data_IF_485185588298
#
_entry.id   IF_485185588298
#
_cell.length_a   1.000
_cell.length_b   1.000
_cell.length_c   1.000
_cell.angle_alpha   90.00
_cell.angle_beta   90.00
_cell.angle_gamma   90.00
#
_symmetry.space_group_name_H-M   'P 1'
#
loop_
_entity.id
_entity.type
_entity.pdbx_description
1 polymer ?
#
# COMPACT_ATOMS: atom_id res chain seq x y z
N UNK A 1 18.36 5.84 -43.34
CA UNK A 1 19.23 5.09 -42.59
C UNK A 1 18.93 5.00 -41.27
N UNK A 2 18.31 3.65 -40.76
CA UNK A 2 18.35 3.02 -39.56
C UNK A 2 19.99 2.29 -39.10
N UNK A 3 20.74 3.06 -37.97
CA UNK A 3 21.87 2.48 -37.70
C UNK A 3 22.23 1.15 -37.34
N UNK A 4 20.63 0.29 -36.87
CA UNK A 4 20.74 -1.00 -36.92
C UNK A 4 21.10 -1.35 -35.83
N UNK A 5 21.36 -0.36 -34.95
CA UNK A 5 21.55 -1.02 -33.40
C UNK A 5 20.14 -0.63 -32.71
N UNK A 6 19.69 -2.06 -30.63
CA UNK A 6 18.59 -1.43 -30.65
C UNK A 6 18.58 -0.47 -30.05
N UNK A 7 17.22 0.01 -29.98
CA UNK A 7 16.50 1.47 -29.29
C UNK A 7 17.20 1.66 -27.89
N UNK A 8 17.85 2.52 -28.01
CA UNK A 8 18.75 3.01 -26.51
C UNK A 8 20.04 2.81 -26.49
N UNK A 9 20.87 2.27 -27.63
CA UNK A 9 22.44 2.43 -28.30
C UNK A 9 22.60 2.79 -29.63
N UNK A 10 23.62 3.86 -29.58
CA UNK A 10 23.62 4.45 -30.82
C UNK A 10 25.34 3.91 -30.52
N UNK A 11 25.66 3.48 -31.62
CA UNK A 11 27.05 2.64 -32.01
C UNK A 11 27.23 3.31 -33.30
N UNK A 12 28.57 4.58 -33.05
CA UNK A 12 29.14 5.26 -34.51
C UNK A 12 30.68 4.08 -34.73
N UNK A 13 30.16 3.05 -35.52
CA UNK A 13 30.80 2.16 -36.20
C UNK A 13 31.18 3.16 -37.73
N UNK A 14 32.67 2.51 -38.34
CA UNK A 14 33.33 2.94 -39.45
C UNK A 14 33.67 4.04 -39.77
N UNK A 15 34.26 5.18 -38.60
CA UNK A 15 34.93 6.32 -38.86
C UNK A 15 36.22 5.87 -39.67
N UNK A 16 36.31 5.86 -41.01
CA UNK A 16 37.58 5.43 -41.59
C UNK A 16 38.41 7.40 -41.61
N UNK A 17 39.84 6.92 -40.54
CA UNK A 17 40.71 8.60 -40.77
C UNK A 17 40.46 9.24 -39.24
N UNK A 18 39.50 8.42 -38.35
CA UNK A 18 39.55 8.78 -36.92
C UNK A 18 41.57 9.05 -36.57
N UNK A 19 41.49 10.37 -36.38
CA UNK A 19 43.04 10.84 -35.75
C UNK A 19 43.47 9.99 -34.28
N UNK A 20 44.34 9.14 -34.50
CA UNK A 20 44.43 8.07 -32.81
C UNK A 20 44.92 8.47 -31.69
N UNK A 21 45.26 9.88 -31.70
CA UNK A 21 45.64 10.90 -30.63
C UNK A 21 44.38 10.92 -29.63
N UNK A 22 44.49 10.98 -28.83
CA UNK A 22 43.30 11.63 -27.45
C UNK A 22 42.35 12.23 -28.31
N UNK A 23 41.16 12.11 -27.91
CA UNK A 23 39.87 12.14 -28.05
C UNK A 23 39.39 13.24 -27.09
N UNK A 24 39.64 14.64 -27.64
CA UNK A 24 39.29 15.98 -26.73
C UNK A 24 38.07 16.63 -27.71
N UNK A 25 36.73 16.02 -27.44
CA UNK A 25 35.90 16.53 -27.55
C UNK A 25 35.77 17.80 -27.18
N UNK A 26 35.53 18.95 -28.08
CA UNK A 26 35.58 20.04 -26.95
C UNK A 26 33.68 20.98 -27.31
N UNK A 27 32.95 20.03 -27.62
CA UNK A 27 31.48 20.21 -27.73
C UNK A 27 30.69 18.94 -27.31
N UNK A 28 31.60 18.07 -26.00
CA UNK A 28 30.78 17.05 -25.46
C UNK A 28 29.53 17.32 -24.63
N UNK A 29 27.95 17.96 -24.85
CA UNK A 29 27.43 18.41 -23.55
C UNK A 29 26.92 16.54 -23.25
N UNK A 30 27.19 16.15 -22.33
CA UNK A 30 26.86 14.87 -21.59
C UNK A 30 25.45 15.30 -21.15
N UNK A 31 24.50 14.63 -21.78
CA UNK A 31 22.76 14.45 -21.41
C UNK A 31 23.44 13.35 -20.06
N UNK A 32 23.16 14.57 -18.92
CA UNK A 32 22.68 13.93 -17.85
C UNK A 32 21.45 13.32 -17.41
N UNK A 33 21.29 12.35 -17.64
CA UNK A 33 19.87 11.67 -17.12
C UNK A 33 19.45 12.72 -15.75
N UNK A 34 19.06 13.91 -15.66
CA UNK A 34 18.46 14.37 -14.02
C UNK A 34 18.04 12.99 -13.90
N UNK A 35 18.99 12.28 -12.90
CA UNK A 35 18.28 11.22 -12.05
C UNK A 35 17.73 11.61 -10.80
N UNK A 36 16.13 12.16 -11.02
CA UNK A 36 15.57 12.76 -9.57
C UNK A 36 15.84 11.11 -9.24
N UNK A 37 16.25 11.27 -7.42
CA UNK A 37 15.92 10.37 -6.77
C UNK A 37 14.70 9.59 -6.93
N UNK A 38 14.92 8.05 -7.27
CA UNK A 38 13.48 7.48 -7.42
C UNK A 38 12.78 7.58 -6.55
N UNK A 39 11.74 8.30 -6.71
CA UNK A 39 10.34 8.39 -5.24
C UNK A 39 10.44 7.02 -5.23
N UNK A 40 10.86 5.98 -3.96
CA UNK A 40 10.36 4.83 -3.44
C UNK A 40 9.24 5.01 -3.28
N UNK A 41 8.50 3.66 -3.76
CA UNK A 41 7.04 3.47 -3.09
C UNK A 41 6.94 2.46 -1.67
N UNK A 42 6.47 2.90 -1.33
CA UNK A 42 5.78 2.28 0.18
C UNK A 42 4.76 0.98 0.07
N UNK A 43 4.91 -0.13 0.31
CA UNK A 43 3.78 -0.68 0.38
C UNK A 43 3.04 -0.89 1.52
N UNK A 44 2.02 -1.10 1.37
CA UNK A 44 0.93 -1.82 2.52
C UNK A 44 0.10 -2.79 2.48
N UNK A 45 -0.39 -3.75 3.48
CA UNK A 45 -1.24 -5.12 3.24
C UNK A 45 -2.42 -4.20 4.54
N UNK A 46 -3.24 -4.65 4.29
CA UNK A 46 -4.06 -4.52 5.37
C UNK A 46 -5.19 -5.98 5.60
N UNK A 47 -5.49 -6.46 6.14
CA UNK A 47 -6.28 -7.77 6.74
C UNK A 47 -7.57 -6.97 7.80
N UNK A 48 -8.74 -6.89 7.44
CA UNK A 48 -9.86 -5.80 7.91
C UNK A 48 -10.58 -6.80 8.20
N UNK A 49 -11.02 -6.78 9.83
CA UNK A 49 -11.97 -7.55 10.43
C UNK A 49 -13.65 -6.51 10.66
N UNK A 50 -14.34 -6.50 10.08
CA UNK A 50 -15.96 -5.57 10.53
C UNK A 50 -16.74 -6.28 11.61
N UNK A 51 -17.07 -5.49 12.45
CA UNK A 51 -18.07 -5.81 13.68
C UNK A 51 -19.16 -5.27 13.41
N UNK A 52 -20.47 -5.79 13.84
CA UNK A 52 -21.69 -4.90 13.82
C UNK A 52 -21.45 -4.82 15.64
N UNK A 53 -21.89 -3.67 16.20
CA UNK A 53 -21.71 -3.63 17.54
C UNK A 53 -23.35 -3.00 17.87
N UNK A 54 -23.95 -3.91 18.60
CA UNK A 54 -25.48 -3.17 18.71
C UNK A 54 -26.00 -3.41 20.29
N UNK A 55 -24.31 -3.21 20.92
CA UNK A 55 -24.99 -3.19 22.73
C UNK A 55 -23.46 -2.30 23.40
N UNK A 56 -23.53 -2.39 24.51
CA UNK A 56 -22.48 -1.50 25.32
C UNK A 56 -21.17 -2.96 25.49
N UNK A 57 -21.40 -3.91 25.21
CA UNK A 57 -20.63 -5.40 25.37
C UNK A 57 -19.56 -5.31 23.68
N UNK A 58 -18.05 -5.77 23.73
CA UNK A 58 -17.56 -6.08 23.40
C UNK A 58 -18.37 -7.13 21.91
N UNK A 59 -18.12 -6.75 20.88
CA UNK A 59 -18.92 -7.67 19.56
C UNK A 59 -17.69 -8.74 19.67
N UNK A 60 -18.45 -9.77 19.60
CA UNK A 60 -17.62 -11.45 19.47
C UNK A 60 -17.80 -11.70 17.82
N UNK A 61 -18.67 -11.55 16.84
CA UNK A 61 -18.41 -11.99 16.28
C UNK A 61 -18.56 -11.77 15.08
N UNK A 62 -16.83 -11.46 14.06
CA UNK A 62 -17.00 -10.77 12.58
C UNK A 62 -18.39 -10.88 11.63
N UNK A 63 -18.63 -9.61 11.33
CA UNK A 63 -19.51 -9.52 10.20
C UNK A 63 -19.23 -9.75 8.72
N UNK A 64 -17.75 -9.38 8.85
CA UNK A 64 -17.04 -9.86 7.60
C UNK A 64 -15.86 -9.55 7.50
N UNK A 65 -15.13 -10.24 6.37
CA UNK A 65 -13.53 -9.45 5.98
C UNK A 65 -13.13 -9.31 5.19
N UNK A 66 -12.26 -8.31 4.56
CA UNK A 66 -11.85 -7.63 3.46
C UNK A 66 -9.91 -7.61 3.44
N UNK A 67 -9.76 -8.05 2.18
CA UNK A 67 -8.55 -7.77 2.30
C UNK A 67 -7.71 -5.99 1.06
N UNK A 68 -7.11 -5.70 1.59
CA UNK A 68 -6.51 -4.20 0.99
C UNK A 68 -5.00 -4.60 0.76
N UNK A 69 -4.35 -4.30 -0.36
CA UNK A 69 -2.87 -3.79 -1.00
C UNK A 69 -3.00 -2.47 -1.74
N UNK A 70 -1.65 -1.97 -1.65
CA UNK A 70 -1.22 -0.67 -2.35
C UNK A 70 0.27 -0.59 -1.62
N UNK A 71 0.19 0.72 -2.40
CA UNK A 71 1.17 1.71 -2.19
C UNK A 71 1.36 3.30 -2.23
N UNK A 72 1.95 3.61 -0.98
CA UNK A 72 2.20 5.55 -1.37
C UNK A 72 3.53 5.95 -2.05
N UNK A 73 3.77 6.75 -2.60
CA UNK A 73 4.50 7.81 -3.01
C UNK A 73 4.85 9.09 -2.53
N UNK A 74 5.80 9.82 -2.79
CA UNK A 74 6.02 11.36 -2.16
C UNK A 74 5.04 12.37 -3.12
N UNK A 75 5.95 11.96 -5.02
CA UNK A 75 5.73 12.79 -5.62
C UNK A 75 4.25 12.67 -6.42
N UNK A 76 3.26 13.53 -6.75
CA UNK A 76 2.63 13.69 -7.67
C UNK A 76 2.78 13.31 -8.71
N UNK A 77 2.38 12.61 -9.84
CA UNK A 77 2.69 11.86 -11.19
C UNK A 77 3.95 11.30 -11.35
N UNK A 78 4.64 10.74 -9.96
CA UNK A 78 6.00 9.91 -10.33
C UNK A 78 5.39 8.70 -11.00
N UNK A 79 4.43 8.13 -10.32
CA UNK A 79 3.40 6.84 -10.73
C UNK A 79 2.41 7.19 -11.73
N UNK A 80 2.28 6.66 -12.83
CA UNK A 80 0.60 6.35 -13.34
C UNK A 80 -0.21 5.07 -13.19
N UNK A 81 1.06 3.88 -12.63
CA UNK A 81 0.34 2.81 -12.74
C UNK A 81 0.60 1.64 -11.61
N UNK A 82 0.38 0.60 -11.24
CA UNK A 82 0.45 -0.63 -10.38
C UNK A 82 0.06 -1.70 -10.05
N UNK A 83 1.01 -2.77 -9.95
CA UNK A 83 0.50 -3.87 -9.98
C UNK A 83 1.17 -4.68 -8.73
N UNK A 84 0.02 -5.54 -7.54
CA UNK A 84 0.90 -6.43 -6.50
C UNK A 84 1.12 -7.63 -7.60
N UNK A 85 2.29 -8.22 -6.94
CA UNK A 85 2.07 -10.03 -6.84
C UNK A 85 2.43 -10.66 -5.72
N UNK A 86 1.33 -11.86 -5.61
CA UNK A 86 1.26 -12.56 -4.26
C UNK A 86 0.78 -14.17 -4.33
N UNK A 87 1.24 -14.96 -3.44
CA UNK A 87 1.14 -16.30 -3.64
C UNK A 87 -0.69 -16.65 -3.45
N UNK A 88 -1.18 -16.04 -4.45
CA UNK A 88 -2.66 -15.98 -4.37
C UNK A 88 -3.55 -16.62 -5.73
N UNK A 89 -4.91 -16.58 -6.02
CA UNK A 89 -5.53 -16.90 -7.49
C UNK A 89 -5.50 -15.67 -7.94
N UNK A 90 -5.68 -14.41 -7.28
CA UNK A 90 -5.59 -13.08 -7.90
C UNK A 90 -4.75 -12.30 -8.68
N UNK A 91 -3.66 -13.16 -8.55
CA UNK A 91 -2.36 -12.26 -8.44
C UNK A 91 -1.99 -12.40 -10.37
N UNK A 92 -1.35 -11.75 -10.75
CA UNK A 92 -0.92 -10.09 -9.97
C UNK A 92 -2.50 -9.34 -10.24
N UNK A 93 -2.47 -8.46 -9.29
CA UNK A 93 -3.57 -7.95 -9.12
C UNK A 93 -3.32 -6.36 -9.23
N UNK A 94 -4.42 -5.52 -10.30
CA UNK A 94 -3.89 -3.96 -10.57
C UNK A 94 -4.49 -3.42 -9.72
N UNK A 95 -3.77 -2.49 -9.22
CA UNK A 95 -4.11 -0.98 -7.86
C UNK A 95 -4.25 -0.18 -8.54
N UNK A 96 -5.41 1.00 -8.57
CA UNK A 96 -6.16 2.30 -9.14
C UNK A 96 -5.17 3.01 -8.31
N UNK A 97 -4.97 4.29 -8.69
CA UNK A 97 -4.40 5.26 -8.19
C UNK A 97 -5.80 6.10 -7.41
N UNK A 98 -5.31 6.45 -6.27
CA UNK A 98 -6.72 7.19 -5.49
C UNK A 98 -6.53 8.01 -4.61
N UNK A 99 -5.96 9.17 -4.98
CA UNK A 99 -4.67 10.08 -4.79
C UNK A 99 -3.55 10.59 -5.50
N UNK A 100 -3.25 11.35 -5.26
CA UNK A 100 -2.04 11.57 -6.25
C UNK A 100 -1.17 11.14 -6.63
N UNK A 101 -0.41 10.55 -5.15
CA UNK A 101 0.30 9.96 -4.53
C UNK A 101 0.12 8.50 -3.76
N UNK A 102 -0.79 7.73 -3.96
CA UNK A 102 -1.24 6.74 -3.61
C UNK A 102 -2.12 5.62 -4.61
N UNK A 103 -1.61 4.29 -4.32
CA UNK A 103 -2.46 3.19 -5.23
C UNK A 103 -2.95 1.87 -4.08
N UNK A 104 -4.23 1.82 -4.73
CA UNK A 104 -4.91 1.13 -3.76
C UNK A 104 -5.55 -0.27 -4.65
N UNK A 105 -5.82 -0.96 -4.08
CA UNK A 105 -7.00 -2.17 -3.93
C UNK A 105 -7.76 -2.92 -2.92
N UNK A 106 -9.07 -2.69 -3.34
CA UNK A 106 -9.56 -3.39 -1.99
C UNK A 106 -10.84 -4.49 -2.25
N UNK A 107 -10.32 -5.54 -1.70
CA UNK A 107 -10.95 -6.90 -2.33
C UNK A 107 -12.52 -6.62 -1.90
N UNK A 108 -13.46 -7.69 -2.64
CA UNK A 108 -15.00 -8.20 -2.03
C UNK A 108 -14.73 -8.64 -0.24
N UNK A 109 -16.31 -8.62 -0.01
CA UNK A 109 -16.09 -8.89 1.74
C UNK A 109 -16.26 -10.32 1.55
N UNK A 110 -15.36 -10.97 2.61
CA UNK A 110 -15.62 -12.42 3.00
C UNK A 110 -16.50 -12.70 4.27
N UNK A 111 -17.29 -13.99 3.93
CA UNK A 111 -18.08 -13.92 5.47
C UNK A 111 -17.14 -14.91 6.49
N UNK A 112 -15.80 -15.33 6.02
CA UNK A 112 -14.96 -16.19 6.79
C UNK A 112 -13.24 -16.07 6.38
N UNK A 113 -12.75 -15.42 8.10
CA UNK A 113 -11.17 -15.96 7.82
C UNK A 113 -10.66 -16.71 6.74
N UNK A 114 -10.48 -18.08 6.78
CA UNK A 114 -10.35 -18.90 6.10
C UNK A 114 -11.00 -18.61 4.39
N UNK A 115 -11.78 -18.06 4.04
CA UNK A 115 -11.96 -17.67 2.76
C UNK A 115 -11.21 -16.70 2.46
N UNK A 116 -10.79 -15.36 3.18
CA UNK A 116 -9.60 -14.75 3.11
C UNK A 116 -8.85 -15.42 2.96
N UNK A 117 -8.17 -15.90 3.80
CA UNK A 117 -6.88 -16.51 3.57
C UNK A 117 -6.39 -17.30 2.55
N UNK A 118 -7.42 -17.99 2.07
CA UNK A 118 -7.28 -19.08 0.48
C UNK A 118 -7.34 -17.87 -0.63
N UNK A 119 -7.62 -16.97 -0.41
CA UNK A 119 -7.61 -15.90 -1.80
C UNK A 119 -6.45 -14.84 -1.47
N UNK A 120 -6.00 -14.57 -0.45
CA UNK A 120 -4.70 -14.01 0.55
C UNK A 120 -4.02 -14.46 1.17
N UNK A 121 -3.04 -15.72 0.97
CA UNK A 121 -2.12 -16.44 1.24
C UNK A 121 -1.14 -15.82 2.22
N UNK A 122 -0.64 -16.06 3.41
CA UNK A 122 0.59 -15.69 4.04
C UNK A 122 1.37 -15.83 2.99
N UNK A 123 2.47 -14.77 2.67
CA UNK A 123 3.88 -14.39 2.42
C UNK A 123 4.04 -13.56 1.71
N UNK A 124 5.02 -13.34 0.72
CA UNK A 124 5.32 -12.45 -0.02
C UNK A 124 4.49 -11.63 -0.83
N UNK A 125 4.03 -10.08 -0.76
CA UNK A 125 3.62 -9.16 -1.67
C UNK A 125 4.36 -8.32 -2.29
N UNK A 126 4.51 -8.30 -3.39
CA UNK A 126 4.96 -7.53 -3.99
C UNK A 126 4.48 -6.52 -4.58
N UNK A 127 4.70 -4.89 -4.55
CA UNK A 127 4.21 -3.91 -5.33
C UNK A 127 5.03 -3.81 -6.16
N UNK A 128 5.07 -3.12 -7.61
CA UNK A 128 5.83 -2.62 -8.68
C UNK A 128 4.52 -1.12 -9.21
N UNK A 129 5.76 -0.57 -9.43
CA UNK A 129 4.87 1.19 -9.60
C UNK A 129 5.55 1.05 -11.04
N UNK A 130 5.05 1.95 -12.06
CA UNK A 130 6.00 2.66 -13.09
C UNK A 130 4.85 3.66 -13.45
N UNK A 131 6.03 4.33 -14.54
CA UNK A 131 4.69 6.18 -14.65
C UNK A 131 6.38 7.06 -15.23
N UNK A 132 6.32 8.22 -14.60
CA UNK A 132 7.61 9.30 -15.12
C UNK A 132 8.85 8.64 -14.80
N UNK A 133 8.35 8.13 -13.90
CA UNK A 133 9.49 7.10 -12.96
C UNK A 133 9.95 6.15 -13.68
N UNK A 134 10.93 5.20 -14.15
CA UNK A 134 10.95 4.34 -15.04
C UNK A 134 9.73 2.85 -14.28
N UNK A 135 10.57 2.58 -12.79
CA UNK A 135 9.72 1.87 -11.87
C UNK A 135 10.28 1.80 -10.65
N UNK A 136 9.24 1.63 -10.04
CA UNK A 136 10.09 1.16 -8.27
C UNK A 136 9.42 0.14 -7.86
N UNK A 137 10.11 -0.88 -7.19
CA UNK A 137 9.54 -1.77 -7.24
C UNK A 137 9.73 -2.07 -5.44
N UNK A 138 8.40 -2.67 -4.45
CA UNK A 138 8.57 -3.09 -2.82
C UNK A 138 8.26 -4.01 -2.47
N UNK A 139 8.42 -4.64 -1.57
CA UNK A 139 7.64 -5.99 -0.50
C UNK A 139 7.39 -5.45 0.85
N UNK A 140 6.51 -6.65 0.99
CA UNK A 140 5.62 -6.34 2.19
C UNK A 140 5.92 -7.90 2.23
N UNK A 141 5.44 -8.65 3.68
CA UNK A 141 5.65 -9.78 4.08
C UNK A 141 4.42 -9.60 5.36
N UNK A 142 3.60 -10.86 4.81
CA UNK A 142 2.27 -11.04 5.51
C UNK A 142 2.33 -12.87 6.08
N UNK A 143 2.66 -12.63 7.10
CA UNK A 143 3.39 -13.79 7.36
C UNK A 143 2.53 -14.51 8.89
N UNK A 144 1.46 -13.58 9.36
CA UNK A 144 0.66 -14.40 10.54
C UNK A 144 -1.04 -13.21 10.91
N UNK A 145 -1.55 -13.97 11.32
CA UNK A 145 -2.95 -13.30 11.34
C UNK A 145 -2.45 -12.47 12.98
N UNK A 146 -2.42 -11.28 12.68
CA UNK A 146 -1.66 -10.07 13.79
C UNK A 146 -2.67 -9.43 14.52
N UNK A 147 -4.23 -9.83 14.20
CA UNK A 147 -5.12 -9.26 15.29
C UNK A 147 -5.12 -9.90 16.34
N UNK A 148 -5.21 -8.59 17.49
CA UNK A 148 -5.16 -9.33 19.02
C UNK A 148 -6.79 -9.39 19.35
N UNK A 149 -6.56 -10.21 20.24
CA UNK A 149 -7.63 -11.11 20.93
C UNK A 149 -8.70 -9.59 21.40
N UNK A 150 -8.36 -8.63 21.56
CA UNK A 150 -9.00 -7.54 22.24
C UNK A 150 -9.86 -6.79 20.84
N UNK A 151 -10.90 -6.90 21.17
CA UNK A 151 -11.22 -6.05 20.21
C UNK A 151 -11.94 -4.55 20.70
N UNK A 152 -11.09 -4.00 19.52
CA UNK A 152 -12.03 -2.60 20.04
C UNK A 152 -13.65 -2.62 19.73
N UNK A 153 -14.51 -1.42 20.37
CA UNK A 153 -15.62 -1.25 20.05
C UNK A 153 -15.67 -0.27 21.06
N UNK A 154 -16.62 0.38 21.10
CA UNK A 154 -17.50 1.77 22.12
C UNK A 154 -18.12 1.35 23.15
N UNK A 155 -17.63 2.13 24.18
CA UNK A 155 -17.37 1.37 25.72
C UNK A 155 -19.44 2.03 26.30
N UNK A 156 -19.24 2.85 25.79
CA UNK A 156 -20.74 4.20 25.85
C UNK A 156 -21.94 3.87 24.85
N UNK A 157 -21.41 3.06 24.05
CA UNK A 157 -22.74 2.57 22.98
C UNK A 157 -24.32 3.13 23.01
N UNK A 158 -25.31 3.06 24.35
CA UNK A 158 -26.03 3.01 24.99
C UNK A 158 -26.42 4.91 24.96
N UNK A 159 -25.95 5.47 25.21
CA UNK A 159 -25.82 6.53 25.01
C UNK A 159 -25.50 7.18 24.02
N UNK A 160 -25.03 6.83 22.89
CA UNK A 160 -25.03 7.30 21.65
C UNK A 160 -26.53 6.89 21.00
N UNK A 161 -27.40 6.08 21.63
CA UNK A 161 -28.74 6.00 20.52
C UNK A 161 -29.22 7.63 20.96
N UNK A 162 -30.38 7.67 19.47
CA UNK A 162 -31.03 8.89 19.82
C UNK A 162 -29.62 10.12 19.15
N UNK A 163 -28.75 10.08 19.22
CA UNK A 163 -27.55 11.20 19.11
C UNK A 163 -27.85 12.27 18.06
N UNK A 164 -28.25 13.49 18.80
CA UNK A 164 -28.46 14.69 18.17
C UNK A 164 -26.93 14.94 17.26
N UNK A 165 -26.89 15.03 15.78
CA UNK A 165 -25.70 15.43 15.33
C UNK A 165 -25.28 16.82 15.18
N UNK A 166 -26.29 17.98 15.97
CA UNK A 166 -26.08 19.42 15.83
C UNK A 166 -25.39 19.91 17.22
N UNK A 167 -25.32 18.34 18.16
CA UNK A 167 -25.09 18.82 19.61
C UNK A 167 -23.82 18.29 19.73
N UNK A 168 -23.12 18.54 20.69
CA UNK A 168 -21.80 17.78 20.99
C UNK A 168 -21.61 16.70 21.65
N UNK A 169 -21.25 15.95 21.54
CA UNK A 169 -21.46 14.20 21.93
C UNK A 169 -19.41 13.39 22.15
N UNK A 170 -19.84 12.64 23.85
CA UNK A 170 -18.67 12.16 23.75
C UNK A 170 -18.24 11.14 23.38
N UNK A 171 -17.43 9.99 22.76
CA UNK A 171 -17.28 8.95 22.54
C UNK A 171 -16.07 8.11 23.23
N UNK A 172 -16.75 7.20 24.12
CA UNK A 172 -15.69 6.18 25.13
C UNK A 172 -15.28 4.57 24.05
N UNK A 173 -13.77 4.40 24.19
CA UNK A 173 -13.96 2.96 23.89
C UNK A 173 -12.97 2.46 24.46
N UNK A 174 -12.32 0.87 24.57
CA UNK A 174 -12.10 0.74 25.50
C UNK A 174 -10.35 0.68 24.69
N UNK A 175 -9.26 0.08 25.41
CA UNK A 175 -7.67 0.24 25.30
C UNK A 175 -7.41 -0.44 24.06
N UNK A 176 -6.53 -0.17 22.99
CA UNK A 176 -6.45 -1.19 21.94
C UNK A 176 -5.25 -1.16 21.71
N UNK A 177 -3.85 -2.09 22.01
CA UNK A 177 -2.91 -2.16 21.77
C UNK A 177 -2.53 -2.83 20.07
N UNK A 178 -1.84 -2.64 19.03
CA UNK A 178 -1.28 -3.45 18.07
C UNK A 178 -0.38 -4.18 18.40
N UNK A 179 -0.34 -5.20 17.61
CA UNK A 179 0.82 -6.51 17.79
C UNK A 179 1.68 -6.22 17.70
N UNK A 180 2.87 -6.49 18.85
CA UNK A 180 4.41 -5.99 18.24
C UNK A 180 5.13 -6.12 16.72
N UNK A 181 4.35 -7.10 15.87
CA UNK A 181 4.59 -7.56 14.26
C UNK A 181 4.15 -6.22 13.66
N UNK A 182 3.27 -5.56 13.84
CA UNK A 182 2.72 -4.54 12.67
C UNK A 182 2.85 -3.22 13.13
N UNK A 183 3.44 -2.52 12.28
CA UNK A 183 3.81 -1.36 12.22
C UNK A 183 2.78 0.06 12.42
N UNK A 184 1.64 -0.32 12.72
CA UNK A 184 0.53 0.56 12.90
C UNK A 184 -0.49 -0.61 13.05
N UNK A 185 -2.21 0.38 13.84
CA UNK A 185 -2.97 -0.67 13.88
C UNK A 185 -4.30 0.76 13.81
N UNK A 186 -5.40 0.63 13.41
CA UNK A 186 -6.25 1.30 13.33
C UNK A 186 -7.61 1.30 13.68
N UNK A 187 -8.45 1.60 14.65
CA UNK A 187 -10.11 1.66 14.77
C UNK A 187 -10.84 2.98 14.04
N UNK A 188 -11.62 2.39 12.39
CA UNK A 188 -12.51 3.36 12.40
C UNK A 188 -13.78 3.10 12.65
N UNK A 189 -14.45 4.11 13.28
CA UNK A 189 -15.91 3.99 13.64
C UNK A 189 -16.74 4.54 12.40
N UNK A 190 -17.61 4.04 11.71
CA UNK A 190 -18.38 4.35 10.63
C UNK A 190 -19.83 4.53 11.23
N UNK A 191 -19.96 5.58 11.27
CA UNK A 191 -21.96 5.81 11.32
C UNK A 191 -22.46 5.57 9.97
N UNK A 192 -23.76 4.61 10.53
CA UNK A 192 -24.69 4.13 9.21
C UNK A 192 -25.41 3.54 10.28
N UNK A 193 -26.84 3.16 10.49
CA UNK A 193 -27.76 2.31 11.46
C UNK A 193 -28.10 0.92 10.90
N UNK A 194 -27.44 0.42 11.49
CA UNK A 194 -27.39 0.35 12.96
C UNK A 194 -25.94 0.38 13.05
N UNK A 195 -25.04 1.11 13.92
CA UNK A 195 -24.08 1.97 14.23
C UNK A 195 -22.81 0.99 13.77
N UNK A 196 -22.26 0.77 13.05
CA UNK A 196 -21.16 -0.15 12.89
C UNK A 196 -19.47 0.01 13.14
N UNK A 197 -19.04 -0.25 13.71
CA UNK A 197 -17.23 -1.28 14.05
C UNK A 197 -16.63 -1.52 13.27
N UNK A 198 -15.77 -0.81 12.13
CA UNK A 198 -14.70 -1.68 12.07
C UNK A 198 -13.75 -1.66 12.46
N UNK A 199 -13.39 -2.72 12.88
CA UNK A 199 -11.67 -3.29 13.62
C UNK A 199 -10.83 -2.85 12.27
N UNK A 200 -9.69 -2.66 12.03
CA UNK A 200 -8.64 -2.34 11.12
C UNK A 200 -7.31 -3.47 11.91
N UNK A 201 -6.88 -4.44 11.35
CA UNK A 201 -5.04 -4.94 11.49
C UNK A 201 -4.14 -4.03 10.66
N UNK A 202 -4.07 -3.16 10.57
CA UNK A 202 -2.54 -2.55 9.43
C UNK A 202 -1.40 -3.50 9.56
N UNK A 203 -1.20 -3.76 8.88
CA UNK A 203 0.36 -4.65 8.46
C UNK A 203 0.92 -3.80 7.59
N UNK A 204 1.22 -2.51 8.30
CA UNK A 204 2.66 -1.65 7.43
C UNK A 204 4.26 -2.51 7.97
N UNK A 205 4.73 -2.59 7.04
CA UNK A 205 6.36 -2.72 7.20
C UNK A 205 7.15 -2.07 6.60
N UNK A 206 7.75 -1.84 7.66
CA UNK A 206 8.95 -0.69 7.11
C UNK A 206 10.15 -0.98 6.62
N UNK A 207 9.97 -0.65 5.24
CA UNK A 207 11.39 -0.89 4.60
C UNK A 207 12.55 -0.09 4.99
N UNK A 208 14.00 0.30 4.91
CA UNK A 208 15.04 0.07 5.91
C UNK A 208 15.54 1.76 6.09
N UNK A 209 15.60 1.86 6.87
CA UNK A 209 16.71 3.47 7.42
C UNK A 209 17.28 4.18 5.87
N UNK A 210 17.13 4.98 5.60
CA UNK A 210 18.26 5.59 4.79
C UNK A 210 19.24 6.32 6.39
N UNK A 211 20.00 5.64 5.63
CA UNK A 211 21.16 6.62 6.34
C UNK A 211 21.59 7.66 5.41
N UNK A 212 21.41 8.40 5.89
CA UNK A 212 22.12 9.40 5.77
C UNK A 212 23.51 9.50 6.05
N UNK A 213 24.44 9.50 5.26
CA UNK A 213 25.83 9.98 5.60
C UNK A 213 25.95 11.18 4.19
#
# INVERSE_FOLDING_TARGET
>A
MTDGTSAGTHELTGISAAYPGLLDPQFLTALSSSGTTADQISPYIYDNTVFDQTSDTAPLVPRFYFFSIGATFITAGDYSAASASFPGPSSPQTLVLIAPTGFDFGSPAFTSFSNLQAAYPFGTYTVTAVGNQISSTSSASYQANYFTTVIPFVTNYSSLNGLNAASDFTVHYNSFTPDAHVTAGFTFLLSGMPARIRSFSKTIFKAPRLRQT
#
